data_IF_707045438346
#
_entry.id   IF_707045438346
#
_cell.length_a   1.000
_cell.length_b   1.000
_cell.length_c   1.000
_cell.angle_alpha   90.00
_cell.angle_beta   90.00
_cell.angle_gamma   90.00
#
_symmetry.space_group_name_H-M   'P 1'
#
loop_
_entity.id
_entity.type
_entity.pdbx_description
1 polymer ?
#
# COMPACT_ATOMS: atom_id res chain seq x y z
N UNK A 1 10.94 -16.59 22.06
CA UNK A 1 9.77 -17.48 22.27
C UNK A 1 8.89 -16.05 22.11
N UNK A 2 8.41 -15.70 20.87
CA UNK A 2 7.48 -14.77 20.57
C UNK A 2 5.84 -15.29 21.31
N UNK A 3 5.37 -13.71 21.89
CA UNK A 3 4.41 -13.97 22.52
C UNK A 3 2.95 -14.75 21.78
N UNK A 4 1.94 -15.62 22.65
CA UNK A 4 0.96 -15.93 21.58
C UNK A 4 -0.07 -14.77 21.27
N UNK A 5 0.38 -14.05 20.53
CA UNK A 5 -0.39 -12.30 20.18
C UNK A 5 -1.69 -13.34 19.28
N UNK A 6 -2.74 -12.82 20.12
CA UNK A 6 -3.97 -13.82 20.00
C UNK A 6 -4.07 -13.61 18.06
N UNK A 7 -5.54 -14.44 17.44
CA UNK A 7 -5.28 -14.90 16.17
C UNK A 7 -5.78 -13.38 15.06
N UNK A 8 -5.08 -12.43 15.51
CA UNK A 8 -4.94 -11.54 15.18
C UNK A 8 -5.43 -10.51 13.28
N UNK A 9 -6.26 -11.01 12.88
CA UNK A 9 -6.00 -10.40 11.28
C UNK A 9 -6.88 -9.12 10.84
N UNK A 10 -5.92 -8.33 10.49
CA UNK A 10 -5.42 -6.86 10.44
C UNK A 10 -5.90 -6.89 8.80
N UNK A 11 -6.81 -6.43 8.31
CA UNK A 11 -6.93 -5.85 6.96
C UNK A 11 -6.17 -4.56 6.55
N UNK A 12 -5.17 -4.74 5.88
CA UNK A 12 -4.50 -3.31 4.92
C UNK A 12 -5.10 -3.55 3.61
N UNK A 13 -5.89 -2.33 3.48
CA UNK A 13 -6.21 -2.19 2.21
C UNK A 13 -5.29 -0.86 0.92
N UNK A 14 -5.23 -1.33 -0.04
CA UNK A 14 -4.79 -0.12 -1.07
C UNK A 14 -5.34 0.29 -2.39
N UNK A 15 -5.43 1.69 -1.93
CA UNK A 15 -5.86 2.37 -3.05
C UNK A 15 -5.10 3.22 -3.90
N UNK A 16 -5.23 3.50 -5.05
CA UNK A 16 -4.07 4.72 -6.24
C UNK A 16 -4.81 6.02 -6.09
N UNK A 17 -5.34 5.73 -7.55
CA UNK A 17 -6.30 7.09 -7.27
C UNK A 17 -7.71 7.09 -7.02
N UNK A 18 -8.36 8.37 -6.92
CA UNK A 18 -9.73 8.69 -6.68
C UNK A 18 -10.59 9.11 -7.73
N UNK A 19 -11.89 8.95 -7.97
CA UNK A 19 -12.52 9.41 -8.87
C UNK A 19 -12.56 8.80 -10.02
N UNK A 20 -13.05 9.19 -11.16
CA UNK A 20 -13.04 8.97 -12.44
C UNK A 20 -11.88 8.59 -13.61
N UNK A 21 -11.52 7.36 -13.65
CA UNK A 21 -10.89 6.44 -14.33
C UNK A 21 -10.91 5.18 -14.17
N UNK A 22 -9.90 4.44 -15.18
CA UNK A 22 -9.87 2.96 -15.18
C UNK A 22 -9.48 2.13 -14.06
N UNK A 23 -10.24 1.10 -13.64
CA UNK A 23 -9.84 -0.07 -13.15
C UNK A 23 -8.57 -0.28 -13.68
N UNK A 24 -7.58 -1.02 -12.83
CA UNK A 24 -8.02 -0.65 -11.27
C UNK A 24 -7.33 0.03 -10.25
N UNK A 25 -6.29 1.04 -11.09
CA UNK A 25 -5.94 2.14 -10.47
C UNK A 25 -6.92 3.23 -9.81
N UNK A 26 -8.14 4.00 -10.51
CA UNK A 26 -9.14 4.80 -9.78
C UNK A 26 -10.01 3.60 -9.56
N UNK A 27 -10.50 4.26 -8.30
CA UNK A 27 -12.23 3.93 -7.45
C UNK A 27 -12.63 5.31 -7.41
N UNK A 28 -13.93 4.80 -8.20
CA UNK A 28 -14.88 5.72 -7.86
C UNK A 28 -15.17 6.24 -6.16
N UNK A 29 -15.88 7.87 -6.09
CA UNK A 29 -15.76 8.03 -5.17
C UNK A 29 -16.95 7.52 -4.19
N UNK A 30 -17.91 7.44 -4.91
CA UNK A 30 -19.22 6.52 -4.08
C UNK A 30 -18.63 5.23 -3.50
N UNK A 31 -17.86 4.48 -4.68
CA UNK A 31 -17.41 3.37 -3.94
C UNK A 31 -16.39 3.21 -2.92
N UNK A 32 -15.63 4.26 -2.88
CA UNK A 32 -14.54 4.04 -1.76
C UNK A 32 -15.32 5.14 -0.81
N UNK A 33 -16.57 5.78 -0.96
CA UNK A 33 -17.42 6.17 0.71
C UNK A 33 -18.21 5.27 1.16
N UNK A 34 -18.63 4.26 0.18
CA UNK A 34 -19.50 3.03 0.64
C UNK A 34 -18.45 2.25 1.08
N UNK A 35 -17.38 1.74 0.70
CA UNK A 35 -16.20 1.05 1.94
C UNK A 35 -15.64 1.57 3.01
N UNK A 36 -15.38 3.14 2.78
CA UNK A 36 -15.61 3.69 4.31
C UNK A 36 -16.42 3.38 5.30
N UNK A 37 -17.66 3.80 5.19
CA UNK A 37 -19.10 3.55 5.73
C UNK A 37 -19.23 1.97 6.33
N UNK A 38 -18.74 0.81 5.49
CA UNK A 38 -18.44 -0.38 5.61
C UNK A 38 -17.69 -1.03 6.64
N UNK A 39 -16.38 -0.24 6.65
CA UNK A 39 -15.58 -0.17 7.61
C UNK A 39 -16.31 0.14 8.98
N UNK A 40 -16.72 1.37 8.94
CA UNK A 40 -17.07 2.23 10.20
C UNK A 40 -18.41 1.48 10.57
N UNK A 41 -19.26 0.92 10.04
CA UNK A 41 -20.36 0.01 10.66
C UNK A 41 -20.00 -1.02 11.38
N UNK A 42 -18.87 -1.68 10.76
CA UNK A 42 -18.80 -2.69 11.04
C UNK A 42 -17.70 -2.83 12.58
N UNK A 43 -17.26 -1.34 12.64
CA UNK A 43 -16.82 -1.19 14.03
C UNK A 43 -15.16 -1.47 14.36
N UNK A 44 -14.80 -1.12 12.39
CA UNK A 44 -13.25 -0.94 12.64
C UNK A 44 -12.31 0.45 12.70
N UNK A 45 -11.22 0.26 13.42
CA UNK A 45 -10.78 1.86 13.33
C UNK A 45 -9.27 1.77 13.14
N UNK A 46 -9.23 2.56 12.27
CA UNK A 46 -8.03 3.41 11.13
C UNK A 46 -7.13 3.24 12.17
N UNK A 47 -6.09 2.36 11.77
CA UNK A 47 -4.55 2.84 12.41
C UNK A 47 -3.49 3.12 11.16
N UNK A 48 -2.50 3.76 11.52
CA UNK A 48 -1.34 3.84 10.45
C UNK A 48 -0.61 2.54 10.34
N UNK A 49 0.34 2.60 8.77
CA UNK A 49 0.79 1.29 8.53
C UNK A 49 2.03 0.96 9.08
N UNK A 50 2.67 2.21 10.12
CA UNK A 50 3.68 2.44 10.77
C UNK A 50 3.23 1.03 12.24
N UNK A 51 2.03 1.99 12.97
CA UNK A 51 2.00 1.40 14.12
C UNK A 51 1.56 -0.05 14.18
N UNK A 52 1.31 -0.50 12.76
CA UNK A 52 0.68 -2.13 13.02
C UNK A 52 2.20 -2.83 12.61
N UNK A 53 3.35 -2.29 11.68
CA UNK A 53 4.57 -3.01 11.85
C UNK A 53 5.11 -2.76 12.84
N UNK A 54 4.59 -1.69 14.32
CA UNK A 54 5.66 -1.66 15.69
C UNK A 54 5.01 -2.89 15.97
N UNK A 55 3.53 -2.52 15.94
CA UNK A 55 2.75 -3.63 16.38
C UNK A 55 3.16 -5.61 16.24
N UNK A 56 3.85 -5.79 15.09
CA UNK A 56 4.10 -7.25 14.70
C UNK A 56 5.61 -7.09 15.53
N UNK A 57 6.61 -6.13 15.18
CA UNK A 57 7.96 -6.08 15.43
C UNK A 57 8.15 -6.28 16.98
N UNK A 58 7.35 -5.46 17.71
CA UNK A 58 7.41 -5.38 18.87
C UNK A 58 6.24 -6.29 20.06
N UNK A 59 5.56 -6.75 19.23
CA UNK A 59 4.21 -8.07 20.32
C UNK A 59 3.71 -6.65 20.59
N UNK A 60 3.53 -5.50 20.34
CA UNK A 60 2.31 -4.60 21.03
C UNK A 60 0.91 -4.73 20.90
N UNK A 61 0.33 -4.70 21.29
CA UNK A 61 -1.20 -4.74 21.54
C UNK A 61 -2.04 -3.66 20.41
N UNK A 62 -3.10 -4.38 19.39
CA UNK A 62 -3.27 -3.08 18.60
C UNK A 62 -4.97 -3.37 19.21
N UNK A 63 -5.25 -2.36 18.68
CA UNK A 63 -6.58 -1.91 19.07
C UNK A 63 -7.84 -3.25 18.49
N UNK A 64 -8.78 -3.87 18.91
CA UNK A 64 -9.77 -4.49 17.92
C UNK A 64 -10.15 -4.08 17.26
N UNK A 65 -10.45 -4.43 15.78
CA UNK A 65 -10.69 -4.46 14.78
C UNK A 65 -10.04 -3.21 14.57
N UNK A 66 -8.57 -3.54 14.55
CA UNK A 66 -8.01 -2.59 13.36
C UNK A 66 -7.73 -2.60 12.48
N UNK A 67 -7.69 -1.63 11.18
CA UNK A 67 -7.23 -1.58 10.06
C UNK A 67 -6.32 -0.78 8.96
N UNK A 68 -5.72 -0.54 8.42
CA UNK A 68 -4.74 0.45 7.78
C UNK A 68 -5.76 0.42 6.25
N UNK A 69 -5.27 1.82 5.78
CA UNK A 69 -5.52 2.46 4.11
C UNK A 69 -4.69 3.10 3.98
N UNK A 70 -4.52 2.33 2.82
CA UNK A 70 -2.77 3.21 2.21
C UNK A 70 -2.84 3.31 1.00
N UNK A 71 -2.27 4.25 0.59
CA UNK A 71 -2.47 5.00 -0.72
C UNK A 71 -0.74 4.72 -1.71
N UNK A 72 -1.13 4.24 -2.63
CA UNK A 72 0.00 3.78 -3.41
C UNK A 72 0.09 5.20 -4.61
N UNK A 73 1.64 5.34 -4.92
CA UNK A 73 1.98 6.54 -6.42
C UNK A 73 2.20 7.73 -5.66
N UNK A 74 1.25 8.33 -5.00
CA UNK A 74 1.04 9.83 -4.93
C UNK A 74 0.07 10.46 -5.58
N UNK A 75 -1.17 10.14 -6.31
CA UNK A 75 -1.71 11.13 -6.67
C UNK A 75 -2.69 12.14 -5.98
N UNK A 76 -2.78 13.06 -6.80
CA UNK A 76 -3.03 14.46 -6.55
C UNK A 76 -4.87 13.99 -5.60
N UNK A 77 -5.70 13.30 -6.15
CA UNK A 77 -6.81 12.91 -5.68
C UNK A 77 -6.81 12.20 -4.26
N UNK A 78 -5.58 11.41 -3.87
CA UNK A 78 -5.72 11.05 -2.28
C UNK A 78 -5.68 12.36 -1.51
N UNK A 79 -4.81 13.53 -1.76
CA UNK A 79 -4.77 14.63 -0.91
C UNK A 79 -6.60 15.55 -0.74
N UNK A 80 -6.84 15.52 -2.40
CA UNK A 80 -7.85 16.59 -2.66
C UNK A 80 -9.42 15.59 -2.08
N UNK A 81 -9.75 14.22 -2.48
CA UNK A 81 -10.87 13.49 -1.92
C UNK A 81 -10.62 12.27 -0.78
N UNK A 82 -8.98 11.58 -0.55
CA UNK A 82 -9.23 10.75 0.75
C UNK A 82 -9.24 11.74 2.21
N UNK A 83 -8.53 12.93 1.70
CA UNK A 83 -8.19 13.59 2.85
C UNK A 83 -9.06 14.02 3.77
N UNK A 84 -9.89 14.93 3.28
CA UNK A 84 -11.00 15.29 3.86
C UNK A 84 -12.48 14.32 4.28
N UNK A 85 -12.07 12.84 3.75
CA UNK A 85 -13.25 11.75 3.77
C UNK A 85 -12.68 11.27 4.95
N UNK A 86 -11.29 10.82 5.41
CA UNK A 86 -11.43 10.17 6.19
C UNK A 86 -11.11 11.46 7.49
N UNK A 87 -10.48 12.42 7.35
CA UNK A 87 -10.29 13.53 8.44
C UNK A 87 -12.11 13.39 9.10
N UNK A 88 -13.13 13.61 8.53
CA UNK A 88 -14.53 13.34 9.30
C UNK A 88 -14.89 12.45 9.69
N UNK A 89 -14.46 11.51 9.73
CA UNK A 89 -14.45 10.07 10.62
C UNK A 89 -13.24 9.62 11.69
N UNK A 90 -11.83 10.86 11.76
CA UNK A 90 -11.30 11.04 12.23
C UNK A 90 -10.22 10.11 11.88
N UNK A 91 -9.51 9.79 11.09
CA UNK A 91 -8.78 8.32 10.43
C UNK A 91 -7.75 8.92 9.55
N UNK A 92 -6.66 8.93 9.62
CA UNK A 92 -5.39 8.66 9.48
C UNK A 92 -5.53 7.45 8.51
N UNK A 93 -4.29 7.27 7.16
CA UNK A 93 -4.00 6.89 6.30
C UNK A 93 -2.32 6.87 6.31
N UNK A 94 -1.65 5.51 5.42
CA UNK A 94 -0.20 5.86 4.82
C UNK A 94 -0.30 6.19 3.62
N UNK A 95 0.43 7.00 2.81
CA UNK A 95 0.74 7.44 1.72
C UNK A 95 2.46 6.76 1.06
N UNK A 96 2.42 6.29 -0.18
CA UNK A 96 3.48 5.51 -0.32
C UNK A 96 3.41 6.64 -2.11
N UNK A 97 4.58 7.75 -1.68
CA UNK A 97 5.46 8.25 -2.68
C UNK A 97 6.40 7.66 -3.50
N UNK A 98 6.10 8.32 -4.95
CA UNK A 98 7.30 7.85 -5.92
C UNK A 98 7.97 9.02 -5.99
N UNK A 99 9.00 9.38 -5.36
CA UNK A 99 9.75 10.29 -4.73
C UNK A 99 10.35 11.72 -5.80
N UNK A 100 11.15 10.89 -6.95
CA UNK A 100 11.23 11.64 -7.78
C UNK A 100 9.92 12.50 -8.31
N UNK A 101 8.64 11.97 -8.61
CA UNK A 101 7.82 12.42 -9.19
C UNK A 101 6.99 13.51 -8.50
N UNK A 102 7.29 13.52 -6.84
CA UNK A 102 5.86 14.80 -6.19
C UNK A 102 5.92 15.92 -6.92
N UNK A 103 4.87 16.59 -7.43
CA UNK A 103 4.30 17.52 -8.32
C UNK A 103 4.50 16.91 -9.53
N UNK A 104 4.94 16.27 -10.22
CA UNK A 104 4.62 15.93 -11.62
C UNK A 104 3.43 14.98 -11.91
N UNK A 105 3.47 13.93 -12.56
CA UNK A 105 2.46 13.31 -13.51
C UNK A 105 3.04 11.44 -13.05
N UNK A 106 2.26 10.95 -13.07
CA UNK A 106 2.42 9.44 -13.08
C UNK A 106 3.09 8.42 -14.63
N UNK A 107 4.09 9.66 -15.06
CA UNK A 107 4.36 8.79 -16.48
C UNK A 107 6.03 8.81 -16.05
N UNK A 108 6.14 7.17 -15.58
CA UNK A 108 6.79 6.87 -15.25
C UNK A 108 7.63 5.98 -16.38
N UNK A 109 8.64 5.32 -16.77
CA UNK A 109 9.45 4.09 -17.70
C UNK A 109 8.28 2.98 -17.21
N UNK A 110 8.01 2.55 -18.51
CA UNK A 110 6.91 1.63 -17.91
C UNK A 110 5.72 1.53 -17.95
N UNK A 111 4.91 2.87 -17.46
CA UNK A 111 3.43 3.12 -17.34
C UNK A 111 2.93 2.37 -18.60
N UNK A 112 1.81 1.63 -18.64
CA UNK A 112 0.61 1.30 -19.50
C UNK A 112 0.26 2.36 -20.06
N UNK A 113 0.48 2.07 -21.78
CA UNK A 113 -0.41 3.53 -22.46
C UNK A 113 -2.06 3.87 -21.69
N UNK A 114 -2.42 2.73 -21.42
CA UNK A 114 -3.87 2.79 -21.32
C UNK A 114 -4.28 3.44 -19.88
N UNK A 115 -2.97 3.74 -19.11
CA UNK A 115 -3.12 4.22 -17.90
C UNK A 115 -3.11 5.84 -17.88
N UNK A 116 -4.26 6.64 -18.24
CA UNK A 116 -4.43 8.10 -18.00
C UNK A 116 -3.30 8.69 -17.12
N UNK A 117 -2.75 9.68 -17.64
CA UNK A 117 -1.75 10.94 -17.14
C UNK A 117 -2.85 11.55 -16.46
N UNK A 118 -2.37 11.47 -14.82
CA UNK A 118 -2.59 11.71 -13.87
C UNK A 118 -1.70 12.75 -13.22
N UNK A 119 -1.83 13.75 -12.32
CA UNK A 119 -1.17 14.54 -11.31
C UNK A 119 -0.83 13.90 -10.16
N UNK A 120 0.45 14.01 -9.62
CA UNK A 120 0.37 13.70 -8.24
C UNK A 120 0.99 14.88 -7.62
N UNK A 121 0.56 14.44 -5.92
CA UNK A 121 0.69 15.71 -5.07
C UNK A 121 2.04 16.03 -5.43
N UNK A 122 2.21 17.24 -4.70
CA UNK A 122 3.91 18.14 -4.10
C UNK A 122 3.94 17.75 -2.72
N UNK A 123 5.14 18.23 -2.64
CA UNK A 123 5.66 18.05 -1.08
C UNK A 123 4.96 18.73 -0.25
N UNK A 124 4.45 19.66 -0.65
CA UNK A 124 2.90 20.94 0.26
C UNK A 124 1.91 20.09 0.72
N UNK A 125 1.64 19.73 -0.32
CA UNK A 125 0.38 18.52 0.23
C UNK A 125 0.37 17.25 1.22
N UNK A 126 2.10 16.55 0.82
CA UNK A 126 2.68 15.50 1.59
C UNK A 126 2.66 16.32 3.01
N UNK A 127 2.92 17.41 3.29
CA UNK A 127 3.01 18.12 4.89
C UNK A 127 1.72 18.28 5.16
N UNK A 128 0.82 18.47 4.27
CA UNK A 128 -0.59 18.95 4.79
C UNK A 128 -0.99 17.35 5.41
N UNK A 129 -1.17 16.28 4.69
CA UNK A 129 -1.37 15.52 5.30
C UNK A 129 -0.30 14.68 6.47
N UNK A 130 0.73 15.26 6.80
CA UNK A 130 1.35 14.96 8.11
C UNK A 130 0.72 15.59 9.17
N UNK A 131 0.33 17.18 8.57
CA UNK A 131 -0.23 17.76 9.52
C UNK A 131 -1.83 17.15 10.17
N UNK A 132 -2.44 16.37 9.44
CA UNK A 132 -3.51 15.74 9.56
C UNK A 132 -3.10 14.21 9.99
N UNK A 133 -2.23 13.99 10.59
CA UNK A 133 -1.59 12.79 11.36
C UNK A 133 -1.39 11.76 10.37
N UNK A 134 -1.63 11.75 8.92
CA UNK A 134 -1.06 10.39 8.37
C UNK A 134 0.47 10.27 8.54
N UNK A 135 1.08 9.00 7.85
CA UNK A 135 2.03 9.02 8.01
C UNK A 135 2.51 9.18 6.42
N UNK A 136 3.84 9.10 5.83
CA UNK A 136 4.31 9.48 4.28
C UNK A 136 5.27 7.43 4.45
N UNK A 137 5.62 7.01 3.02
CA UNK A 137 6.56 6.70 3.08
C UNK A 137 6.52 6.47 1.24
N UNK A 138 7.82 5.48 1.30
CA UNK A 138 8.77 6.19 -0.06
C UNK A 138 7.63 4.37 -1.11
N UNK A 139 7.74 5.10 -2.17
CA UNK A 139 7.11 3.84 -3.60
C UNK A 139 8.22 3.26 -4.59
N UNK A 140 9.95 3.40 -4.10
CA UNK A 140 10.57 3.89 -5.47
C UNK A 140 10.68 5.52 -5.46
N UNK A 141 12.02 5.65 -5.84
CA UNK A 141 12.46 6.49 -6.79
C UNK A 141 12.27 7.01 -7.55
N UNK A 142 11.59 5.78 -8.89
CA UNK A 142 11.27 6.21 -10.18
C UNK A 142 10.08 5.91 -10.45
N UNK A 143 9.97 4.73 -9.91
CA UNK A 143 8.61 3.47 -10.01
C UNK A 143 9.10 2.08 -10.63
N UNK A 144 10.55 2.03 -10.46
CA UNK A 144 10.88 0.77 -11.80
C UNK A 144 10.80 -0.62 -10.57
N UNK A 145 10.44 -1.78 -11.52
CA UNK A 145 10.25 -2.69 -11.17
C UNK A 145 10.90 -3.29 -10.74
N UNK A 146 11.78 -3.71 -8.98
CA UNK A 146 13.04 -3.73 -8.32
C UNK A 146 13.64 -4.63 -8.86
N UNK A 147 12.72 -5.75 -8.95
CA UNK A 147 13.26 -7.12 -9.45
C UNK A 147 13.45 -7.37 -11.17
N UNK A 148 13.35 -6.00 -11.40
CA UNK A 148 14.30 -6.07 -12.98
C UNK A 148 15.61 -5.60 -12.99
N UNK A 149 15.80 -5.09 -12.24
CA UNK A 149 16.87 -3.93 -11.79
C UNK A 149 18.02 -4.94 -11.18
N UNK A 150 19.62 -4.30 -12.28
CA UNK A 150 20.57 -5.03 -10.93
C UNK A 150 20.81 -4.63 -9.29
N UNK A 151 21.02 -5.28 -8.29
CA UNK A 151 20.81 -4.72 -7.04
C UNK A 151 21.01 -3.78 -6.46
N UNK A 152 22.54 -3.33 -7.35
CA UNK A 152 22.79 -1.79 -6.76
C UNK A 152 21.88 -0.85 -7.20
N UNK A 153 21.79 -0.98 -8.06
CA UNK A 153 20.23 -0.04 -8.74
C UNK A 153 18.83 -0.08 -8.03
N UNK A 154 18.37 -1.32 -7.82
CA UNK A 154 17.77 -1.58 -6.74
C UNK A 154 17.79 -1.20 -5.58
N UNK A 155 18.81 -1.40 -5.10
CA UNK A 155 19.45 -0.58 -3.53
C UNK A 155 18.97 0.99 -3.21
N UNK A 156 19.56 1.32 -4.93
CA UNK A 156 19.63 2.96 -4.92
C UNK A 156 18.30 3.67 -4.94
N UNK A 157 16.97 2.69 -5.81
CA UNK A 157 15.46 3.08 -5.86
C UNK A 157 15.37 3.12 -4.06
N UNK A 158 15.47 2.06 -3.40
CA UNK A 158 14.89 1.99 -2.23
C UNK A 158 15.70 2.98 -1.02
N UNK A 159 17.00 3.14 -1.05
CA UNK A 159 17.17 4.38 0.21
C UNK A 159 17.35 5.48 -0.40
N UNK A 160 17.18 5.47 -1.57
CA UNK A 160 17.57 6.85 -1.95
C UNK A 160 15.93 7.74 -1.58
N UNK A 161 14.60 6.47 -2.15
CA UNK A 161 13.25 7.78 -1.44
C UNK A 161 12.72 7.53 -0.71
N UNK A 162 13.53 6.40 0.36
CA UNK A 162 13.26 6.42 1.83
C UNK A 162 13.86 7.52 2.65
N UNK A 163 15.39 8.07 2.20
CA UNK A 163 16.09 9.02 2.53
C UNK A 163 15.17 10.34 1.86
N UNK A 164 15.11 10.77 0.39
CA UNK A 164 13.94 11.21 0.26
C UNK A 164 12.79 11.69 1.42
N UNK A 165 11.96 11.15 1.96
CA UNK A 165 10.80 10.88 2.91
C UNK A 165 11.42 11.25 4.19
N UNK A 166 12.33 10.42 4.34
CA UNK A 166 13.45 10.95 5.96
C UNK A 166 13.55 12.47 6.23
N UNK A 167 14.06 12.91 5.31
CA UNK A 167 14.22 14.51 5.05
C UNK A 167 13.06 15.20 5.14
N UNK A 168 12.48 14.48 5.01
CA UNK A 168 11.07 15.59 5.20
C UNK A 168 10.26 15.84 6.43
N UNK A 169 10.56 14.41 6.71
CA UNK A 169 9.27 13.72 7.94
C UNK A 169 9.85 13.50 9.81
N UNK A 170 11.22 12.97 9.03
CA UNK A 170 12.52 12.36 10.43
C UNK A 170 12.26 11.08 10.20
N UNK A 171 13.01 10.75 10.96
CA UNK A 171 13.95 9.23 10.91
C UNK A 171 13.02 8.25 11.15
N UNK A 172 11.94 8.03 11.56
CA UNK A 172 10.78 7.24 11.75
C UNK A 172 10.27 6.99 10.45
N UNK A 173 10.50 7.29 9.74
CA UNK A 173 9.15 7.41 8.68
C UNK A 173 9.74 6.42 7.18
N UNK A 174 10.19 5.30 7.50
CA UNK A 174 11.18 3.96 7.01
C UNK A 174 10.06 3.00 6.18
N UNK A 175 8.68 3.72 6.10
CA UNK A 175 7.99 2.62 5.64
C UNK A 175 8.36 2.85 3.81
N UNK A 176 8.21 1.42 3.26
CA UNK A 176 8.37 1.33 1.92
C UNK A 176 7.22 0.63 1.35
N UNK A 177 6.74 1.07 0.17
CA UNK A 177 5.72 -0.52 -0.59
C UNK A 177 6.62 -0.48 -2.46
N UNK A 178 6.42 -1.51 -2.14
CA UNK A 178 7.05 -2.15 -3.51
C UNK A 178 6.43 -1.85 -5.10
N UNK A 179 6.86 -1.13 -5.81
CA UNK A 179 6.59 -0.72 -7.15
C UNK A 179 5.88 -1.97 -7.73
N UNK A 180 4.60 -1.74 -8.13
CA UNK A 180 4.00 -3.30 -8.83
C UNK A 180 4.12 -4.51 -8.10
N UNK A 181 4.22 -4.46 -6.91
CA UNK A 181 4.08 -5.23 -5.97
C UNK A 181 5.44 -6.37 -6.09
N UNK A 182 6.55 -6.06 -7.25
CA UNK A 182 7.52 -6.51 -7.43
C UNK A 182 8.82 -6.27 -6.45
N UNK A 183 9.01 -7.93 -5.40
CA UNK A 183 9.85 -8.32 -4.59
C UNK A 183 9.98 -9.73 -4.59
N UNK A 184 11.39 -9.65 -4.23
CA UNK A 184 11.70 -11.57 -4.28
C UNK A 184 12.87 -11.31 -2.97
N UNK A 185 13.79 -12.68 -2.92
CA UNK A 185 14.44 -12.39 -1.92
C UNK A 185 15.37 -11.47 -1.56
N UNK A 186 15.85 -11.23 -2.74
CA UNK A 186 17.15 -10.17 -2.52
C UNK A 186 16.68 -8.95 -2.55
N UNK A 187 15.39 -8.20 -3.30
CA UNK A 187 15.06 -7.17 -3.11
C UNK A 187 14.52 -6.60 -1.84
N UNK A 188 13.67 -7.67 -0.94
CA UNK A 188 13.56 -7.90 0.33
C UNK A 188 14.51 -7.96 1.60
N UNK A 189 15.94 -8.29 1.14
CA UNK A 189 16.59 -8.06 1.89
C UNK A 189 17.65 -6.85 1.77
N UNK A 190 17.31 -6.17 1.06
CA UNK A 190 17.83 -4.80 0.67
C UNK A 190 16.71 -3.98 1.66
N UNK A 191 15.35 -3.93 1.57
CA UNK A 191 14.28 -3.63 2.33
C UNK A 191 14.66 -3.16 3.49
N UNK A 192 14.88 -4.48 4.38
CA UNK A 192 15.37 -4.97 5.20
C UNK A 192 16.44 -4.31 5.77
N UNK A 193 17.05 -3.37 5.16
CA UNK A 193 18.62 -2.83 5.95
C UNK A 193 18.03 -1.51 6.07
N UNK A 194 16.82 -0.86 5.06
CA UNK A 194 17.14 0.54 5.23
C UNK A 194 15.73 1.06 5.67
N UNK A 195 14.26 -0.05 5.72
CA UNK A 195 12.94 0.39 5.66
C UNK A 195 12.55 -0.14 7.29
N UNK A 196 11.64 -0.08 7.97
CA UNK A 196 11.20 0.01 8.94
C UNK A 196 10.09 -1.45 8.69
N UNK A 197 9.68 -1.46 7.63
CA UNK A 197 8.61 -2.11 6.97
C UNK A 197 8.35 -2.20 5.83
N UNK A 198 7.58 -3.00 4.93
CA UNK A 198 7.09 -2.66 3.53
C UNK A 198 6.33 -3.69 3.39
N UNK A 199 5.28 -2.74 2.42
CA UNK A 199 3.93 -3.46 1.67
C UNK A 199 4.14 -4.01 0.38
N UNK A 200 3.67 -5.13 0.42
CA UNK A 200 3.41 -5.92 -0.73
C UNK A 200 2.40 -6.07 -1.79
N UNK A 201 1.78 -6.69 -2.57
CA UNK A 201 0.45 -6.98 -3.09
C UNK A 201 0.14 -8.42 -2.70
N UNK A 202 0.70 -9.18 -2.17
CA UNK A 202 0.35 -10.21 -2.09
C UNK A 202 -1.63 -10.01 -0.90
N UNK A 203 -2.60 -10.83 -1.76
CA UNK A 203 -3.98 -10.65 -1.16
C UNK A 203 -3.93 -11.72 0.44
N UNK A 204 -4.02 -10.79 1.11
CA UNK A 204 -4.46 -11.21 2.37
C UNK A 204 -4.46 -10.61 3.60
N UNK A 205 -4.69 -10.88 4.76
CA UNK A 205 -4.98 -10.08 6.09
C UNK A 205 -3.62 -10.54 6.61
N UNK A 206 -3.49 -9.36 6.88
CA UNK A 206 -1.62 -9.65 8.35
C UNK A 206 -1.90 -10.02 9.48
N UNK A 207 -1.20 -11.37 10.28
CA UNK A 207 -1.76 -11.81 11.18
C UNK A 207 0.35 -11.84 11.87
N UNK A 208 0.14 -12.42 13.10
CA UNK A 208 1.30 -12.57 13.73
C UNK A 208 2.53 -13.13 13.25
N UNK A 209 2.27 -13.95 11.78
CA UNK A 209 3.47 -14.52 10.70
C UNK A 209 3.96 -13.71 9.41
N UNK A 210 2.73 -13.10 9.30
CA UNK A 210 3.04 -12.30 8.32
C UNK A 210 4.33 -11.50 8.60
N UNK A 211 5.20 -11.38 7.14
CA UNK A 211 6.39 -10.75 7.09
C UNK A 211 6.64 -9.21 7.00
N UNK A 212 7.10 -8.65 7.90
CA UNK A 212 6.78 -7.14 8.13
C UNK A 212 7.55 -6.52 7.03
N UNK A 213 8.06 -7.16 5.98
CA UNK A 213 8.64 -6.75 4.70
C UNK A 213 7.97 -7.31 3.82
N UNK A 214 7.15 -7.80 3.53
CA UNK A 214 6.27 -8.20 2.74
C UNK A 214 4.79 -8.03 3.07
N UNK A 215 4.13 -7.19 3.74
CA UNK A 215 2.72 -7.43 4.17
C UNK A 215 1.52 -7.46 3.36
N UNK A 216 0.98 -8.30 3.21
CA UNK A 216 -0.15 -8.32 2.60
C UNK A 216 -0.91 -7.36 2.86
N UNK A 217 -1.85 -7.25 1.40
CA UNK A 217 -2.53 -5.78 1.37
C UNK A 217 -4.22 -6.30 0.90
N UNK A 218 -5.50 -5.69 0.44
CA UNK A 218 -6.37 -5.83 -0.28
C UNK A 218 -6.52 -4.78 -0.73
N UNK A 219 -6.14 -5.29 -2.40
CA UNK A 219 -6.05 -4.23 -3.52
C UNK A 219 -7.99 -4.05 -3.78
N UNK A 220 -8.12 -2.82 -3.72
CA UNK A 220 -9.49 -1.74 -3.40
C UNK A 220 -10.41 -2.50 -5.04
N UNK A 221 -9.41 -3.01 -5.50
CA UNK A 221 -10.85 -3.91 -6.69
C UNK A 221 -11.14 -5.17 -6.23
N UNK A 222 -10.50 -5.58 -5.27
CA UNK A 222 -11.20 -6.74 -4.38
C UNK A 222 -12.13 -6.38 -3.46
N UNK A 223 -12.02 -4.96 -2.71
CA UNK A 223 -12.92 -5.00 -1.56
C UNK A 223 -14.37 -4.72 -2.11
N UNK A 224 -15.17 -4.88 -1.15
CA UNK A 224 -16.71 -4.37 -1.59
C UNK A 224 -17.60 -4.32 -0.09
N UNK A 225 -18.50 -3.27 0.25
CA UNK A 225 -19.07 -3.15 1.29
C UNK A 225 -19.35 -4.48 2.14
N UNK A 226 -19.73 -5.20 1.40
CA UNK A 226 -20.10 -7.29 1.93
C UNK A 226 -19.01 -7.82 2.17
N UNK A 227 -17.75 -7.96 1.42
CA UNK A 227 -16.34 -8.02 2.02
C UNK A 227 -15.80 -7.97 3.30
N UNK A 228 -16.23 -6.64 3.76
CA UNK A 228 -15.53 -5.79 4.91
C UNK A 228 -16.37 -6.40 6.10
N UNK A 229 -17.90 -6.64 6.04
CA UNK A 229 -18.35 -6.74 6.79
C UNK A 229 -18.02 -7.91 7.23
N UNK A 230 -17.70 -8.78 6.52
CA UNK A 230 -17.67 -10.51 6.61
C UNK A 230 -15.90 -10.77 6.55
N UNK A 231 -15.27 -9.77 6.93
CA UNK A 231 -13.45 -10.15 6.74
C UNK A 231 -13.69 -10.88 8.00
N UNK A 232 -13.91 -10.69 9.22
CA UNK A 232 -13.38 -11.84 10.41
C UNK A 232 -14.06 -13.14 9.83
N UNK A 233 -15.30 -13.52 9.20
CA UNK A 233 -15.63 -14.69 9.13
C UNK A 233 -14.92 -15.92 8.22
N UNK A 234 -15.00 -16.95 8.69
CA UNK A 234 -13.97 -17.81 7.94
C UNK A 234 -13.59 -17.75 6.53
N UNK A 235 -15.28 -17.81 6.30
CA UNK A 235 -15.29 -17.91 4.77
C UNK A 235 -15.04 -16.37 3.81
N UNK A 236 -14.55 -15.62 4.62
CA UNK A 236 -14.02 -14.36 4.14
C UNK A 236 -12.77 -14.37 3.67
N UNK A 237 -12.23 -15.33 4.57
CA UNK A 237 -10.74 -15.46 4.78
C UNK A 237 -10.31 -16.63 3.11
N UNK A 238 -10.56 -17.90 3.22
CA UNK A 238 -10.97 -18.74 2.41
C UNK A 238 -11.01 -18.43 1.03
N UNK A 239 -11.78 -16.90 0.70
CA UNK A 239 -12.31 -16.73 -0.37
C UNK A 239 -10.88 -15.93 -0.70
N UNK A 240 -10.32 -14.85 0.06
CA UNK A 240 -9.10 -14.07 -0.17
C UNK A 240 -8.42 -15.20 -0.36
N UNK A 241 -8.07 -16.28 0.33
CA UNK A 241 -6.96 -17.26 -0.13
C UNK A 241 -6.96 -17.87 -1.61
N UNK A 242 -8.27 -18.33 -1.97
CA UNK A 242 -8.47 -18.51 -3.27
C UNK A 242 -7.83 -17.92 -4.27
N UNK A 243 -8.81 -16.77 -3.86
CA UNK A 243 -8.27 -15.55 -4.74
C UNK A 243 -6.52 -15.16 -4.60
N UNK A 244 -5.65 -15.23 -4.16
CA UNK A 244 -4.51 -15.18 -4.01
C UNK A 244 -4.11 -16.44 -4.84
N UNK A 245 -4.18 -17.77 -4.37
CA UNK A 245 -3.99 -18.71 -5.26
C UNK A 245 -3.75 -18.63 -6.67
N UNK A 246 -5.35 -18.32 -7.29
CA UNK A 246 -5.57 -18.62 -8.46
C UNK A 246 -4.85 -16.93 -9.01
N UNK A 247 -4.31 -16.06 -8.57
CA UNK A 247 -3.18 -14.65 -8.97
C UNK A 247 -2.19 -15.23 -9.38
N UNK A 248 -2.09 -16.57 -8.10
CA UNK A 248 -0.22 -16.80 -8.15
C UNK A 248 -0.47 -18.02 -9.65
N UNK A 249 -1.22 -18.72 -9.34
CA UNK A 249 -1.26 -19.79 -10.56
C UNK A 249 -1.63 -19.10 -11.84
N UNK A 250 -2.37 -17.64 -12.22
CA UNK A 250 -2.25 -16.88 -13.32
C UNK A 250 -0.94 -16.36 -13.94
N UNK A 251 0.01 -16.10 -12.75
CA UNK A 251 1.25 -15.17 -12.90
C UNK A 251 2.26 -16.49 -13.63
N UNK A 252 1.96 -17.69 -13.33
CA UNK A 252 2.58 -18.47 -13.51
C UNK A 252 2.48 -19.23 -15.04
N UNK A 253 0.88 -19.28 -15.30
CA UNK A 253 0.42 -19.86 -16.47
C UNK A 253 0.68 -18.54 -17.47
N UNK A 254 0.58 -16.93 -16.97
CA UNK A 254 0.47 -16.24 -18.64
C UNK A 254 2.05 -15.22 -17.65
N UNK A 255 3.06 -15.40 -18.49
CA UNK A 255 4.42 -15.05 -18.67
C UNK A 255 4.05 -13.89 -19.05
N UNK A 256 3.16 -13.03 -19.03
CA UNK A 256 3.09 -11.88 -19.89
C UNK A 256 1.99 -10.43 -18.88
N UNK A 257 1.61 -11.24 -17.46
CA UNK A 257 1.09 -10.71 -16.36
C UNK A 257 1.88 -9.59 -15.64
N UNK A 258 2.71 -8.85 -16.04
CA UNK A 258 3.18 -7.99 -15.05
C UNK A 258 2.56 -6.66 -15.37
N UNK A 259 1.14 -6.59 -15.18
CA UNK A 259 0.30 -4.97 -15.49
C UNK A 259 0.91 -4.28 -16.72
N UNK A 260 1.17 -4.52 -17.31
CA UNK A 260 1.59 -4.04 -18.84
C UNK A 260 2.52 -3.94 -18.72
N UNK A 261 3.69 -4.44 -17.79
CA UNK A 261 5.05 -4.30 -18.38
C UNK A 261 5.30 -4.78 -19.13
N UNK A 262 5.85 -4.34 -20.60
CA UNK A 262 7.03 -5.33 -21.73
C UNK A 262 7.93 -4.20 -21.99
N UNK A 263 9.18 -4.57 -21.48
CA UNK A 263 10.77 -3.97 -21.61
C UNK A 263 10.73 -3.33 -23.10
N UNK A 264 10.74 -2.66 -23.59
CA UNK A 264 10.62 -1.77 -24.91
C UNK A 264 12.30 -2.50 -25.86
N UNK A 265 12.36 -3.81 -26.42
CA UNK A 265 13.66 -3.96 -26.83
C UNK A 265 14.02 -2.73 -27.85
#
# INVERSE_FOLDING_TARGET
MRPDLPAVRIPVVVYHALGDGPAPIWTPLDRFDAELEAFAHAGYRAIRLGDLVDGLRQGRALPPRAFAITFDDGYRSVHQEALPRLARRGWAATAFLVTSRCGGTNRWPGQAASVPEAPLFDWDAAGELLEAGWELGAHGATHAPLTTLPLDRAEEEIAGSLEAIERRVGPDARLFAYPYGASDREVRAIARRFARGAAGTGLGLVGARSDPFDLERIDACYLSPRLVERLERPSARARLHVRRWLRRARRVLVQDWDGGFRPST
#
